data_IF_688367575005
#
_entry.id   IF_688367575005
#
_cell.length_a   1.000
_cell.length_b   1.000
_cell.length_c   1.000
_cell.angle_alpha   90.00
_cell.angle_beta   90.00
_cell.angle_gamma   90.00
#
_symmetry.space_group_name_H-M   'P 1'
#
loop_
_entity.id
_entity.type
_entity.pdbx_description
1 polymer ?
#
# COMPACT_ATOMS: atom_id res chain seq x y z
N UNK A 1 -25.18 1.96 1.07
CA UNK A 1 -23.57 0.91 0.67
C UNK A 1 -22.47 1.69 1.44
N UNK A 2 -21.50 1.54 2.51
CA UNK A 2 -20.65 1.93 3.00
C UNK A 2 -19.42 1.48 2.25
N UNK A 3 -18.62 2.88 1.59
CA UNK A 3 -17.82 2.50 0.68
C UNK A 3 -16.49 2.33 1.81
N UNK A 4 -16.29 0.59 1.84
CA UNK A 4 -14.62 0.46 2.43
C UNK A 4 -13.45 0.99 1.70
N UNK A 5 -13.96 0.58 0.87
CA UNK A 5 -12.31 1.28 -0.20
C UNK A 5 -11.99 2.46 -0.08
N UNK A 6 -13.17 3.56 -0.21
CA UNK A 6 -12.63 4.85 -0.24
C UNK A 6 -12.73 5.33 1.77
N UNK A 7 -12.85 4.70 2.73
CA UNK A 7 -12.07 4.70 3.43
C UNK A 7 -10.74 4.34 4.10
N UNK A 8 -10.70 3.03 3.40
CA UNK A 8 -9.01 2.66 3.70
C UNK A 8 -8.06 3.58 2.28
N UNK A 9 -8.77 4.05 1.52
CA UNK A 9 -7.72 4.81 0.67
C UNK A 9 -7.67 6.22 1.37
N UNK A 10 -8.45 6.66 2.06
CA UNK A 10 -8.50 8.08 2.77
C UNK A 10 -7.71 8.37 3.92
N UNK A 11 -7.87 6.92 4.48
CA UNK A 11 -6.59 6.61 5.78
C UNK A 11 -5.56 6.21 5.38
N UNK A 12 -5.22 5.78 4.72
CA UNK A 12 -3.93 5.05 3.65
C UNK A 12 -3.19 6.50 3.57
N UNK A 13 -4.08 7.31 2.78
CA UNK A 13 -3.55 8.80 2.17
C UNK A 13 -2.69 9.53 3.37
N UNK A 14 -3.64 9.25 3.87
CA UNK A 14 -3.25 10.75 5.28
C UNK A 14 -2.56 10.22 6.04
N UNK A 15 -1.58 8.94 6.04
CA UNK A 15 -1.17 8.46 7.10
C UNK A 15 0.32 8.36 5.77
N UNK A 16 0.05 8.41 4.80
CA UNK A 16 1.58 8.51 3.52
C UNK A 16 1.92 10.32 3.34
N UNK A 17 0.91 10.81 4.04
CA UNK A 17 1.16 12.05 3.70
C UNK A 17 1.57 12.44 4.88
N UNK A 18 1.60 12.23 6.11
CA UNK A 18 1.88 12.67 7.50
C UNK A 18 2.96 11.82 7.55
N UNK A 19 3.00 10.61 7.37
CA UNK A 19 4.64 9.80 7.60
C UNK A 19 5.29 10.51 6.65
N UNK A 20 5.35 10.93 5.17
CA UNK A 20 6.14 11.50 4.18
C UNK A 20 6.80 12.73 5.29
N UNK A 21 5.75 13.64 5.55
CA UNK A 21 6.06 15.28 5.88
C UNK A 21 7.29 14.99 7.69
N UNK A 22 6.24 13.98 8.04
CA UNK A 22 8.08 13.66 9.43
C UNK A 22 8.91 13.18 8.95
N UNK A 23 8.89 12.46 8.05
CA UNK A 23 10.64 12.02 7.69
C UNK A 23 11.55 12.58 7.03
N UNK A 24 10.93 13.54 5.80
CA UNK A 24 11.48 15.05 5.64
C UNK A 24 12.00 16.18 6.13
N UNK A 25 11.36 16.25 7.10
CA UNK A 25 11.43 17.53 7.97
C UNK A 25 11.41 17.19 9.64
N UNK A 26 11.47 15.92 10.19
CA UNK A 26 11.52 15.83 11.44
C UNK A 26 12.41 14.12 11.82
N UNK A 27 12.93 13.62 10.92
CA UNK A 27 13.91 12.44 11.07
C UNK A 27 15.16 12.65 10.15
N UNK A 28 15.26 13.71 9.35
CA UNK A 28 16.49 14.01 8.48
C UNK A 28 17.52 13.79 9.29
N UNK A 29 17.29 14.35 10.10
CA UNK A 29 18.70 14.75 11.30
C UNK A 29 18.98 13.58 12.29
N UNK A 30 17.98 12.78 12.29
CA UNK A 30 17.87 11.60 13.63
C UNK A 30 18.40 9.90 12.26
N UNK A 31 17.84 10.23 11.53
CA UNK A 31 18.38 8.74 10.60
C UNK A 31 19.25 8.89 9.44
N UNK A 32 20.18 7.82 9.63
CA UNK A 32 21.05 7.93 8.89
C UNK A 32 20.14 7.68 7.35
N UNK A 33 20.61 7.88 6.55
CA UNK A 33 20.05 7.34 4.73
C UNK A 33 19.92 6.43 4.43
N UNK A 34 20.41 5.33 4.88
CA UNK A 34 19.85 3.95 4.78
C UNK A 34 18.12 3.37 4.77
N UNK A 35 18.38 4.57 6.40
CA UNK A 35 16.68 4.71 7.06
C UNK A 35 16.10 5.38 6.94
N UNK A 36 16.30 6.54 6.01
CA UNK A 36 15.53 6.97 5.15
C UNK A 36 15.26 6.70 3.54
N UNK A 37 15.69 6.03 3.03
CA UNK A 37 15.78 5.43 1.94
C UNK A 37 14.80 4.08 2.06
N UNK A 38 14.60 2.95 3.17
CA UNK A 38 13.61 2.67 3.23
C UNK A 38 12.30 3.18 3.43
N UNK A 39 11.97 4.59 4.51
CA UNK A 39 10.73 5.48 4.62
C UNK A 39 10.67 5.58 3.20
N UNK A 40 11.38 6.00 2.10
CA UNK A 40 11.20 6.90 0.61
C UNK A 40 10.33 5.94 -0.05
N UNK A 41 11.12 4.55 0.43
CA UNK A 41 10.33 3.19 -0.67
C UNK A 41 9.24 2.90 0.00
N UNK A 42 8.93 2.85 1.32
CA UNK A 42 7.95 2.02 1.77
C UNK A 42 6.48 3.50 1.26
N UNK A 43 6.82 4.87 1.31
CA UNK A 43 5.96 5.59 1.50
C UNK A 43 5.77 5.51 -0.31
N UNK A 44 6.66 5.16 -1.12
CA UNK A 44 6.06 5.09 -2.35
C UNK A 44 5.52 3.78 -2.97
N UNK A 45 5.34 2.67 -2.33
CA UNK A 45 4.67 1.77 -2.90
C UNK A 45 3.44 1.98 -1.66
N UNK A 46 3.25 2.59 -0.69
CA UNK A 46 2.02 2.68 -0.01
C UNK A 46 0.97 3.48 -0.70
N UNK A 47 1.81 4.40 -1.27
CA UNK A 47 0.93 5.40 -1.94
C UNK A 47 0.63 5.19 -3.35
N UNK A 48 1.16 4.25 -4.23
CA UNK A 48 0.39 3.61 -5.05
C UNK A 48 -0.17 2.89 -5.28
N UNK A 49 -0.18 2.02 -4.54
CA UNK A 49 -1.47 1.17 -4.02
C UNK A 49 -2.57 1.91 -2.95
N UNK A 50 -2.38 2.83 -2.38
CA UNK A 50 -3.24 3.58 -1.70
C UNK A 50 -4.51 4.41 -2.94
N UNK A 51 -3.59 4.80 -3.81
CA UNK A 51 -4.26 5.57 -5.26
C UNK A 51 -4.95 4.35 -6.22
N UNK A 52 -4.67 3.21 -6.15
CA UNK A 52 -5.15 1.97 -6.80
C UNK A 52 -6.45 1.58 -6.05
N UNK A 53 -6.69 1.31 -4.85
CA UNK A 53 -7.28 1.22 -4.03
C UNK A 53 -8.24 2.56 -4.43
N UNK A 54 -8.23 3.26 -4.28
CA UNK A 54 -8.67 4.94 -4.44
C UNK A 54 -9.88 5.06 -5.71
N UNK A 55 -9.35 4.15 -6.82
CA UNK A 55 -9.75 4.41 -8.06
C UNK A 55 -10.61 3.05 -7.70
N UNK A 56 -10.36 1.93 -7.72
CA UNK A 56 -11.63 0.71 -7.27
C UNK A 56 -12.40 1.58 -6.37
N UNK A 57 -12.20 2.18 -5.09
CA UNK A 57 -13.41 2.18 -4.70
C UNK A 57 -14.51 3.71 -4.91
N UNK A 58 -13.87 4.75 -6.11
CA UNK A 58 -14.40 5.36 -6.54
C UNK A 58 -14.94 4.83 -8.30
N UNK A 59 -14.52 3.63 -8.31
CA UNK A 59 -14.88 2.73 -10.08
C UNK A 59 -16.73 2.23 -9.48
N UNK A 60 -17.34 2.01 -10.96
CA UNK A 60 -18.42 1.13 -11.06
C UNK A 60 -18.13 -0.78 -10.50
N UNK A 61 -16.88 -0.58 -10.23
CA UNK A 61 -16.39 -2.29 -10.37
C UNK A 61 -16.00 -2.42 -9.09
N UNK A 62 -16.28 -1.70 -7.82
CA UNK A 62 -16.17 -1.51 -6.30
C UNK A 62 -16.81 -2.67 -5.82
N UNK A 63 -17.81 -3.38 -6.35
CA UNK A 63 -18.52 -4.70 -6.11
C UNK A 63 -18.09 -6.03 -6.68
N UNK A 64 -17.22 -5.61 -7.60
CA UNK A 64 -16.61 -6.92 -8.80
C UNK A 64 -16.32 -7.48 -7.59
N UNK A 65 -16.21 -8.99 -7.60
CA UNK A 65 -14.83 -9.45 -7.04
C UNK A 65 -13.41 -9.68 -7.11
N UNK A 66 -13.12 -9.73 -8.44
CA UNK A 66 -11.35 -9.29 -8.97
C UNK A 66 -11.23 -7.95 -8.32
N UNK A 67 -11.89 -6.96 -8.23
CA UNK A 67 -11.25 -5.65 -7.73
C UNK A 67 -11.69 -5.78 -6.50
N UNK A 68 -12.20 -6.55 -5.58
CA UNK A 68 -12.46 -6.43 -4.13
C UNK A 68 -11.32 -7.50 -3.81
N UNK A 69 -10.96 -8.44 -4.19
CA UNK A 69 -9.65 -8.88 -4.14
C UNK A 69 -8.41 -8.28 -4.54
N UNK A 70 -8.54 -7.51 -5.04
CA UNK A 70 -6.83 -6.68 -5.51
C UNK A 70 -6.99 -5.61 -4.88
N UNK A 71 -8.19 -4.86 -4.06
CA UNK A 71 -8.13 -3.79 -3.02
C UNK A 71 -7.33 -4.58 -1.98
N UNK A 72 -8.37 -5.53 -1.79
CA UNK A 72 -7.78 -6.22 -0.26
C UNK A 72 -6.30 -6.64 -0.06
N UNK A 73 -5.99 -7.37 -1.28
CA UNK A 73 -4.10 -7.92 -1.32
C UNK A 73 -3.63 -6.59 -1.71
N UNK A 74 -4.20 -5.77 -1.75
CA UNK A 74 -2.78 -3.77 -1.92
C UNK A 74 -2.89 -3.53 -0.72
N UNK A 75 -4.00 -3.76 0.21
CA UNK A 75 -4.22 -3.01 1.73
C UNK A 75 -3.44 -4.21 2.25
N UNK A 76 -3.38 -5.22 2.32
CA UNK A 76 -2.67 -6.34 3.41
C UNK A 76 -0.97 -6.04 2.79
N UNK A 77 -0.76 -5.72 1.40
CA UNK A 77 0.31 -5.87 1.09
C UNK A 77 1.07 -4.60 1.89
N UNK A 78 0.82 -3.34 1.30
CA UNK A 78 0.88 -2.28 2.06
C UNK A 78 1.05 -2.23 3.91
N UNK A 79 0.43 -2.84 4.33
CA UNK A 79 0.87 -3.26 5.52
C UNK A 79 2.20 -4.42 6.03
N UNK A 80 2.07 -5.03 5.21
CA UNK A 80 3.48 -6.33 5.26
C UNK A 80 4.53 -5.26 4.97
N UNK A 81 4.48 -4.62 3.41
CA UNK A 81 5.57 -4.47 2.83
C UNK A 81 5.92 -2.67 3.51
N UNK A 82 5.66 -2.00 3.28
CA UNK A 82 5.39 -0.44 4.27
C UNK A 82 5.73 -0.59 5.49
N UNK A 83 5.46 -1.10 5.98
CA UNK A 83 5.08 -1.54 7.45
C UNK A 83 6.01 -1.95 7.93
N UNK A 84 6.63 -3.14 7.49
CA UNK A 84 8.05 -3.35 7.46
C UNK A 84 9.34 -3.00 7.12
N UNK A 85 9.05 -2.04 6.30
CA UNK A 85 10.50 -0.94 5.96
C UNK A 85 10.14 -0.09 7.18
N UNK A 86 9.54 0.84 7.23
CA UNK A 86 9.48 1.57 8.23
C UNK A 86 9.83 1.15 9.70
N UNK A 87 9.03 0.13 10.30
CA UNK A 87 9.28 -0.81 11.33
C UNK A 87 11.25 -0.81 11.17
N UNK A 88 11.92 -0.83 10.05
CA UNK A 88 13.07 -1.09 10.10
C UNK A 88 14.00 0.09 10.01
N UNK A 89 13.31 0.97 9.27
CA UNK A 89 13.76 2.57 9.57
C UNK A 89 14.00 2.96 10.81
N UNK A 90 12.77 2.58 12.38
CA UNK A 90 12.68 2.78 12.81
C UNK A 90 13.68 2.08 14.11
N UNK A 91 14.45 1.17 13.79
CA UNK A 91 15.24 0.45 14.45
C UNK A 91 14.58 -0.95 14.71
N UNK A 92 13.51 -1.33 14.85
CA UNK A 92 13.09 -2.84 14.71
C UNK A 92 13.77 -3.61 14.03
N UNK A 93 14.34 -5.00 14.55
CA UNK A 93 15.29 -6.21 14.05
C UNK A 93 15.19 -6.53 12.63
N UNK A 94 16.38 -6.64 12.22
CA UNK A 94 16.85 -6.35 10.59
C UNK A 94 15.45 -8.10 10.42
N UNK A 95 15.46 -9.05 11.17
CA UNK A 95 14.42 -9.89 10.57
C UNK A 95 13.11 -9.76 9.99
N UNK A 96 12.43 -8.41 10.36
CA UNK A 96 11.59 -7.87 9.62
C UNK A 96 11.40 -7.76 8.29
N UNK A 97 12.72 -7.53 7.57
CA UNK A 97 12.70 -7.73 6.21
C UNK A 97 12.39 -8.51 5.33
N UNK A 98 12.00 -10.03 5.95
CA UNK A 98 11.37 -11.14 5.45
C UNK A 98 10.57 -11.19 5.10
N UNK A 99 9.55 -10.17 5.78
CA UNK A 99 7.78 -9.89 5.88
C UNK A 99 7.75 -9.06 4.08
N UNK A 100 8.59 -8.35 4.02
CA UNK A 100 8.39 -7.48 3.29
C UNK A 100 8.44 -8.04 1.51
N UNK A 101 9.13 -9.27 1.01
CA UNK A 101 8.78 -10.04 -0.03
C UNK A 101 7.52 -10.77 0.16
N UNK A 102 6.58 -10.76 0.88
CA UNK A 102 5.54 -11.37 1.02
C UNK A 102 4.38 -10.26 0.81
N UNK A 103 4.80 -9.21 1.47
CA UNK A 103 3.91 -8.09 0.83
C UNK A 103 3.80 -7.60 -0.48
N UNK A 104 5.16 -7.73 -1.03
CA UNK A 104 5.66 -7.65 -2.47
C UNK A 104 4.74 -8.70 -3.45
N UNK A 105 4.46 -9.84 -2.73
CA UNK A 105 3.97 -11.10 -3.79
C UNK A 105 2.29 -10.27 -3.56
N UNK A 106 1.99 -10.22 -2.67
CA UNK A 106 0.51 -9.50 -2.77
C UNK A 106 0.13 -8.09 -3.64
N UNK A 107 1.20 -7.49 -3.37
CA UNK A 107 1.16 -6.21 -4.65
C UNK A 107 0.85 -6.72 -6.12
N UNK A 108 1.94 -7.72 -6.22
CA UNK A 108 1.43 -8.49 -7.96
C UNK A 108 0.42 -9.05 -7.97
N UNK A 109 0.02 -10.03 -6.78
CA UNK A 109 -1.46 -10.63 -7.09
C UNK A 109 -2.16 -9.62 -6.90
N UNK A 110 -2.53 -8.34 -6.43
CA UNK A 110 -4.01 -7.81 -6.48
C UNK A 110 -3.57 -7.07 -8.33
N UNK A 111 -2.81 -6.52 -8.73
CA UNK A 111 -2.47 -6.17 -9.94
C UNK A 111 -2.69 -7.31 -11.12
N UNK A 112 -2.79 -8.76 -10.60
CA UNK A 112 -3.18 -9.92 -11.46
C UNK A 112 -4.54 -9.48 -11.78
N UNK A 113 -4.97 -9.89 -10.40
CA UNK A 113 -6.58 -9.83 -9.93
C UNK A 113 -7.77 -9.06 -10.26
N UNK A 114 -6.85 -7.67 -10.89
CA UNK A 114 -7.40 -6.52 -11.53
C UNK A 114 -7.46 -6.83 -12.79
N UNK A 115 -6.53 -7.33 -13.93
CA UNK A 115 -5.66 -7.80 -14.74
C UNK A 115 -7.04 -8.56 -15.48
N UNK A 116 -7.29 -9.54 -14.47
CA UNK A 116 -7.93 -10.60 -14.77
C UNK A 116 -8.99 -10.97 -14.67
N UNK A 117 -10.17 -10.03 -13.60
CA UNK A 117 -11.17 -9.27 -13.88
C UNK A 117 -11.77 -8.59 -15.20
N UNK A 118 -10.90 -7.78 -15.37
CA UNK A 118 -11.33 -6.56 -16.66
C UNK A 118 -11.20 -7.58 -17.37
N UNK A 119 -10.97 -8.99 -17.68
CA UNK A 119 -11.06 -9.40 -19.16
C UNK A 119 -12.45 -9.98 -18.82
N UNK A 120 -12.51 -10.78 -17.52
CA UNK A 120 -13.88 -11.29 -17.45
C UNK A 120 -15.28 -10.79 -16.70
N UNK A 121 -14.82 -9.69 -16.33
CA UNK A 121 -16.04 -8.60 -16.31
C UNK A 121 -16.96 -8.74 -17.62
N UNK A 122 -18.02 -8.83 -18.53
CA UNK A 122 -18.90 -9.16 -19.50
C UNK A 122 -18.74 -7.20 -19.44
N UNK A 123 -18.62 -6.67 -20.44
CA UNK A 123 -19.48 -5.32 -20.97
C UNK A 123 -20.49 -5.88 -21.35
N UNK A 124 -21.50 -5.32 -19.56
CA UNK A 124 -23.10 -5.14 -19.93
C UNK A 124 -23.78 -3.66 -20.81
#
# INVERSE_FOLDING_TARGET
>A
MKNKWLFIAALSGFFSVALGAFAAHGLTHILDAKALEWIDTGLKYQLFHTLAILAVGLSVWRNDKFANLAATAWTVGMLLFSGSLYALALGVSKGIVWITPIGGTLFLVGWLCLAYGSIKSKSE
#
